data_IF_821649102717
#
_entry.id   IF_821649102717
#
_cell.length_a   1.000
_cell.length_b   1.000
_cell.length_c   1.000
_cell.angle_alpha   90.00
_cell.angle_beta   90.00
_cell.angle_gamma   90.00
#
_symmetry.space_group_name_H-M   'P 1'
#
loop_
_entity.id
_entity.type
_entity.pdbx_description
1 polymer ?
#
# COMPACT_ATOMS: atom_id res chain seq x y z
N UNK A 1 11.17 -15.71 29.37
CA UNK A 1 11.19 -15.98 27.75
C UNK A 1 9.55 -15.78 27.45
N UNK A 2 8.99 -15.82 28.02
CA UNK A 2 7.28 -15.25 27.70
C UNK A 2 6.83 -13.79 27.49
N UNK A 3 7.13 -12.74 27.68
CA UNK A 3 7.04 -11.61 28.00
C UNK A 3 7.99 -10.72 26.67
N UNK A 4 8.89 -11.34 26.07
CA UNK A 4 9.18 -11.14 24.58
C UNK A 4 8.30 -11.52 23.96
N UNK A 5 7.42 -11.99 23.84
CA UNK A 5 6.77 -12.66 22.97
C UNK A 5 5.49 -12.37 22.83
N UNK A 6 5.02 -11.96 23.75
CA UNK A 6 3.67 -10.31 23.63
C UNK A 6 4.28 -9.04 23.54
N UNK A 7 5.31 -8.67 23.86
CA UNK A 7 5.71 -7.55 23.33
C UNK A 7 5.94 -7.50 21.79
N UNK A 8 6.32 -8.44 21.21
CA UNK A 8 6.53 -8.35 19.78
C UNK A 8 5.29 -8.18 18.63
N UNK A 9 4.42 -9.17 19.34
CA UNK A 9 3.38 -9.51 19.25
C UNK A 9 2.40 -7.71 19.36
N UNK A 10 2.26 -7.43 20.02
CA UNK A 10 2.05 -5.95 19.90
C UNK A 10 2.34 -4.99 18.88
N UNK A 11 3.77 -5.14 18.97
CA UNK A 11 4.44 -4.40 18.18
C UNK A 11 3.58 -4.66 16.66
N UNK A 12 3.67 -5.95 16.10
CA UNK A 12 3.21 -6.48 14.96
C UNK A 12 1.52 -5.85 14.91
N UNK A 13 0.79 -5.86 15.94
CA UNK A 13 -0.60 -5.17 15.66
C UNK A 13 -0.51 -3.82 15.62
N UNK A 14 0.17 -3.21 16.08
CA UNK A 14 0.23 -1.75 15.87
C UNK A 14 0.85 -1.34 15.12
N UNK A 15 1.73 -2.04 14.09
CA UNK A 15 2.72 -1.85 13.16
C UNK A 15 1.00 -2.19 11.78
N UNK A 16 0.66 -3.06 12.16
CA UNK A 16 -0.56 -3.50 10.87
C UNK A 16 -1.42 -2.39 10.90
N UNK A 17 -1.85 -1.94 12.49
CA UNK A 17 -3.03 -0.96 12.21
C UNK A 17 -2.51 0.37 11.46
N UNK A 18 -1.23 1.03 11.62
CA UNK A 18 -0.62 2.01 11.05
C UNK A 18 -0.44 1.44 9.25
N UNK A 19 -0.48 0.22 8.77
CA UNK A 19 -0.01 0.39 7.68
C UNK A 19 -1.60 0.46 7.06
N UNK A 20 -2.81 -0.19 7.31
CA UNK A 20 -3.78 -0.29 7.51
C UNK A 20 -4.62 1.15 7.33
N UNK A 21 -4.08 2.34 8.33
CA UNK A 21 -4.39 4.04 7.76
C UNK A 21 -3.71 4.10 6.46
N UNK A 22 -1.96 3.87 6.44
CA UNK A 22 -1.18 4.32 5.67
C UNK A 22 -1.93 3.58 4.28
N UNK A 23 -2.12 2.35 4.10
CA UNK A 23 -2.95 2.12 2.35
C UNK A 23 -3.74 3.14 2.20
N UNK A 24 -5.14 3.68 3.08
CA UNK A 24 -5.77 4.56 2.44
C UNK A 24 -5.93 5.87 2.30
N UNK A 25 -4.32 6.33 3.28
CA UNK A 25 -3.92 7.76 2.99
C UNK A 25 -2.72 8.14 1.64
N UNK A 26 -2.57 6.62 1.23
CA UNK A 26 -1.31 6.57 0.19
C UNK A 26 -2.45 6.55 -1.24
N UNK A 27 -3.56 5.75 -1.06
CA UNK A 27 -4.48 5.94 -2.37
C UNK A 27 -5.07 7.48 -2.44
N UNK A 28 -5.33 7.82 -1.44
CA UNK A 28 -5.68 9.54 -1.63
C UNK A 28 -4.45 10.28 -2.05
N UNK A 29 -3.43 10.22 -1.59
CA UNK A 29 -2.12 11.22 -1.99
C UNK A 29 -1.38 10.56 -3.30
N UNK A 30 -1.52 9.61 -3.72
CA UNK A 30 -1.12 8.93 -4.75
C UNK A 30 -2.56 9.90 -6.14
N UNK A 31 -3.48 9.73 -5.71
CA UNK A 31 -4.38 10.52 -6.26
C UNK A 31 -4.30 12.03 -6.50
N UNK A 32 -4.04 12.67 -5.07
CA UNK A 32 -3.62 14.14 -5.24
C UNK A 32 -2.78 14.42 -6.19
N UNK A 33 -1.08 13.90 -5.85
CA UNK A 33 0.09 13.47 -7.09
C UNK A 33 -0.75 13.64 -8.10
N UNK A 34 -1.08 12.74 -8.57
CA UNK A 34 -1.24 12.45 -10.22
C UNK A 34 -2.64 13.75 -11.09
N UNK A 35 -3.31 14.51 -9.95
CA UNK A 35 -3.77 15.50 -10.72
C UNK A 35 -3.22 16.53 -10.35
N UNK A 36 -2.04 16.75 -8.90
CA UNK A 36 -1.67 18.39 -9.10
C UNK A 36 -0.56 18.24 -10.54
N UNK A 37 0.20 17.05 -10.74
CA UNK A 37 1.30 16.62 -11.98
C UNK A 37 0.28 17.33 -13.60
N UNK A 38 -1.04 16.73 -13.07
CA UNK A 38 -1.49 17.06 -14.64
C UNK A 38 -1.58 15.63 -15.56
N UNK A 39 -1.37 14.52 -14.76
CA UNK A 39 -0.30 13.06 -15.39
C UNK A 39 -1.57 12.49 -16.07
N UNK A 40 -3.24 13.16 -15.41
CA UNK A 40 -4.40 11.88 -15.84
C UNK A 40 -4.67 13.17 -16.78
N UNK A 41 -4.49 14.15 -17.29
CA UNK A 41 -4.59 14.84 -18.66
C UNK A 41 -3.91 14.57 -19.98
N UNK A 42 -2.64 13.77 -19.42
CA UNK A 42 -2.21 13.39 -20.39
C UNK A 42 -2.40 12.26 -21.08
N UNK A 43 -2.87 10.89 -19.85
CA UNK A 43 -3.31 9.38 -20.18
C UNK A 43 -4.56 9.88 -20.60
N UNK A 44 -5.19 8.22 -20.72
CA UNK A 44 -6.41 7.60 -21.40
C UNK A 44 -7.50 7.62 -19.52
N UNK A 45 -8.93 8.25 -19.50
CA UNK A 45 -9.31 8.60 -18.32
C UNK A 45 -9.18 6.82 -17.41
N UNK A 46 -9.42 5.77 -18.76
CA UNK A 46 -9.36 4.44 -18.00
C UNK A 46 -7.86 3.96 -17.50
N UNK A 47 -6.51 4.78 -17.47
CA UNK A 47 -5.31 3.72 -16.99
C UNK A 47 -5.22 4.98 -16.04
N UNK A 48 -5.30 6.13 -16.05
CA UNK A 48 -5.22 6.70 -14.60
C UNK A 48 -5.75 6.54 -12.94
N UNK A 49 -6.60 5.36 -13.02
CA UNK A 49 -7.06 4.84 -11.66
C UNK A 49 -5.81 3.96 -11.38
N UNK A 50 -5.27 2.87 -12.61
CA UNK A 50 -4.42 2.02 -12.06
C UNK A 50 -3.36 2.26 -12.12
N UNK A 51 -2.66 3.64 -12.28
CA UNK A 51 -1.61 4.37 -11.98
C UNK A 51 -1.43 4.96 -10.67
N UNK A 52 -2.74 5.43 -10.28
CA UNK A 52 -3.17 5.57 -8.80
C UNK A 52 -2.81 4.79 -7.99
N UNK A 53 -3.59 3.49 -8.41
CA UNK A 53 -3.19 2.30 -7.56
C UNK A 53 -1.90 1.77 -7.29
N UNK A 54 -1.36 1.88 -8.42
CA UNK A 54 0.29 1.40 -8.57
C UNK A 54 1.15 2.10 -7.78
N UNK A 55 1.08 3.35 -8.13
CA UNK A 55 1.62 4.16 -7.15
C UNK A 55 1.56 4.20 -5.74
N UNK A 56 0.81 3.91 -5.20
CA UNK A 56 0.08 3.71 -3.84
C UNK A 56 0.71 2.35 -3.35
N UNK A 57 0.28 1.10 -4.13
CA UNK A 57 1.41 0.09 -3.10
C UNK A 57 2.23 -0.19 -3.57
N UNK A 58 3.12 0.54 -4.34
CA UNK A 58 4.39 0.69 -4.27
C UNK A 58 5.00 1.13 -2.96
N UNK A 59 4.35 2.26 -2.66
CA UNK A 59 4.69 3.28 -1.87
C UNK A 59 4.40 2.13 -0.05
N UNK A 60 3.25 1.55 -0.23
CA UNK A 60 2.80 0.57 0.49
C UNK A 60 3.83 -0.71 0.73
N UNK A 61 4.23 -0.82 -0.46
CA UNK A 61 5.09 -2.67 -0.22
C UNK A 61 6.48 -1.67 0.44
N UNK A 62 6.85 -0.61 0.26
CA UNK A 62 8.19 -0.03 0.97
C UNK A 62 8.16 -0.12 2.50
N UNK A 63 6.84 0.53 2.98
CA UNK A 63 6.50 0.66 4.23
C UNK A 63 6.51 -0.65 4.77
N UNK A 64 5.42 -1.43 4.08
CA UNK A 64 5.48 -2.94 5.06
C UNK A 64 6.76 -3.95 4.87
N UNK A 65 7.56 -3.94 3.91
CA UNK A 65 8.87 -4.02 4.02
C UNK A 65 9.92 -3.29 5.32
N UNK A 66 10.10 -2.40 5.78
CA UNK A 66 10.49 -1.95 6.70
C UNK A 66 10.81 -2.08 7.88
N UNK A 67 9.77 -3.16 8.63
CA UNK A 67 10.43 -4.05 9.87
C UNK A 67 11.43 -5.40 9.31
N UNK A 68 11.28 -5.65 8.50
CA UNK A 68 11.98 -6.97 7.46
C UNK A 68 13.21 -6.39 7.25
N UNK A 69 13.44 -5.09 6.49
CA UNK A 69 14.56 -4.83 6.39
C UNK A 69 15.22 -4.57 7.86
N UNK A 70 14.89 -3.45 8.69
CA UNK A 70 15.26 -3.03 9.97
C UNK A 70 15.67 -4.15 10.95
N UNK A 71 14.79 -5.29 11.17
CA UNK A 71 15.01 -5.84 11.79
C UNK A 71 15.73 -7.34 11.72
N UNK A 72 15.88 -8.01 10.39
CA UNK A 72 16.37 -9.35 9.45
C UNK A 72 17.46 -9.00 8.74
N UNK A 73 18.13 -8.22 8.32
CA UNK A 73 19.07 -8.05 7.23
C UNK A 73 18.60 -8.76 5.67
N UNK A 74 19.06 -8.02 4.74
CA UNK A 74 18.51 -8.00 3.43
C UNK A 74 18.26 -9.37 2.91
N UNK A 75 18.83 -10.60 3.52
CA UNK A 75 18.65 -11.88 2.60
C UNK A 75 17.01 -12.22 2.35
N UNK A 76 16.46 -12.08 1.40
CA UNK A 76 15.28 -13.06 1.52
C UNK A 76 13.82 -11.95 1.29
N UNK A 77 13.96 -10.49 0.96
CA UNK A 77 13.03 -9.87 0.94
C UNK A 77 12.13 -9.62 -0.37
N UNK A 78 12.39 -10.92 -1.74
CA UNK A 78 11.84 -10.54 -2.62
C UNK A 78 10.14 -11.47 -2.45
N UNK A 79 10.53 -12.52 -1.84
CA UNK A 79 8.69 -13.07 -1.54
C UNK A 79 7.95 -11.93 -0.81
N UNK A 80 8.55 -11.70 0.19
CA UNK A 80 7.40 -10.81 1.14
C UNK A 80 7.23 -9.77 0.03
N UNK A 81 7.81 -8.84 -0.51
CA UNK A 81 7.35 -7.40 -1.21
C UNK A 81 6.53 -7.85 -2.08
N UNK A 82 6.84 -9.16 -2.95
CA UNK A 82 5.18 -9.46 -4.24
C UNK A 82 4.18 -9.81 -3.14
N UNK A 83 4.33 -10.37 -2.40
CA UNK A 83 3.05 -10.47 -1.44
C UNK A 83 2.00 -9.62 -0.50
N UNK A 84 3.14 -8.59 0.14
CA UNK A 84 2.72 -7.29 0.02
C UNK A 84 1.98 -6.27 -1.18
N UNK A 85 3.09 -6.24 -2.26
CA UNK A 85 2.33 -5.52 -3.41
C UNK A 85 0.88 -6.06 -3.90
N UNK A 86 0.78 -7.44 -3.79
CA UNK A 86 -0.15 -8.10 -4.37
C UNK A 86 -1.45 -7.74 -3.38
N UNK A 87 -1.18 -8.09 -2.28
CA UNK A 87 -2.17 -7.84 -1.12
C UNK A 87 -2.76 -6.23 -1.20
N UNK A 88 -1.49 -5.03 -1.34
CA UNK A 88 -2.46 -3.78 -1.25
C UNK A 88 -2.91 -3.54 -2.48
N UNK A 89 -2.46 -4.08 -3.71
CA UNK A 89 -3.01 -4.06 -5.14
C UNK A 89 -4.31 -4.35 -5.27
N UNK A 90 -4.39 -5.79 -5.14
CA UNK A 90 -6.03 -6.00 -4.30
C UNK A 90 -7.08 -5.50 -3.29
N UNK A 91 -6.49 -4.97 -2.31
CA UNK A 91 -7.11 -4.25 -1.54
C UNK A 91 -7.50 -2.71 -2.26
N UNK A 92 -6.80 -2.18 -2.94
CA UNK A 92 -6.63 -0.83 -3.32
C UNK A 92 -7.89 -1.04 -4.28
N UNK A 93 -7.80 -1.86 -5.05
CA UNK A 93 -9.21 -2.36 -6.34
C UNK A 93 -10.05 -2.42 -5.97
N UNK A 94 -10.45 -2.53 -4.58
CA UNK A 94 -11.92 -2.67 -4.27
C UNK A 94 -12.59 -1.17 -4.22
N UNK A 95 -11.97 0.02 -3.98
CA UNK A 95 -12.49 0.84 -3.74
C UNK A 95 -12.23 1.36 -5.28
N UNK A 96 -11.55 1.02 -5.99
CA UNK A 96 -11.66 1.24 -7.59
C UNK A 96 -13.39 0.82 -8.48
N UNK A 97 -13.36 -0.27 -7.84
CA UNK A 97 -14.81 -1.30 -8.41
C UNK A 97 -16.32 -0.46 -7.84
N UNK A 98 -15.89 0.32 -6.47
CA UNK A 98 -17.04 0.88 -5.89
C UNK A 98 -17.08 2.38 -6.26
N UNK A 99 -16.10 2.95 -6.56
CA UNK A 99 -15.63 4.01 -7.39
C UNK A 99 -16.42 3.80 -8.72
N UNK A 100 -16.09 3.54 -9.39
CA UNK A 100 -16.97 3.13 -10.98
C UNK A 100 -18.08 2.71 -10.94
N UNK A 101 -18.64 2.01 -9.72
CA UNK A 101 -20.16 1.47 -9.82
C UNK A 101 -20.73 3.24 -9.52
N UNK A 102 -20.21 3.78 -9.05
CA UNK A 102 -20.86 4.89 -8.34
C UNK A 102 -21.12 6.35 -9.67
N UNK A 103 -20.60 5.93 -10.46
CA UNK A 103 -20.43 6.71 -11.78
C UNK A 103 -21.19 6.52 -12.80
N UNK A 104 -22.55 5.39 -12.54
CA UNK A 104 -23.74 5.11 -13.78
C UNK A 104 -24.67 5.94 -12.79
#
# INVERSE_FOLDING_TARGET
MKRVKARDTTIAVLYGMFLLLASLFLLYWSSAVTDTLGIDRHLPSKVTPFLVIDMASLLFTVLALMPLVVLKGRSGLKRPAIVFFSLSFAFDLLPLWLGFMSTK
#
